data_IF_795141492981
#
_entry.id   IF_795141492981
#
_cell.length_a   1.000
_cell.length_b   1.000
_cell.length_c   1.000
_cell.angle_alpha   90.00
_cell.angle_beta   90.00
_cell.angle_gamma   90.00
#
_symmetry.space_group_name_H-M   'P 1'
#
loop_
_entity.id
_entity.type
_entity.pdbx_description
1 polymer ?
#
# COMPACT_ATOMS: atom_id res chain seq x y z
N UNK A 1 20.38 50.91 55.05
CA UNK A 1 20.27 50.93 56.39
C UNK A 1 18.66 50.23 56.77
N UNK A 2 19.06 49.10 57.77
CA UNK A 2 18.49 49.35 59.22
C UNK A 2 17.23 49.18 59.53
N UNK A 3 16.18 48.67 60.50
CA UNK A 3 16.67 47.71 60.87
C UNK A 3 15.42 46.94 61.68
N UNK A 4 15.31 45.57 61.88
CA UNK A 4 15.01 44.77 62.97
C UNK A 4 14.05 45.51 64.34
N UNK A 5 13.21 45.32 64.78
CA UNK A 5 12.90 43.85 65.40
C UNK A 5 11.20 43.15 64.84
N UNK A 6 11.17 41.95 65.51
CA UNK A 6 11.87 40.57 66.33
C UNK A 6 10.85 40.06 67.58
N UNK A 7 11.03 38.64 67.60
CA UNK A 7 10.54 37.93 69.07
C UNK A 7 9.34 37.19 68.13
N UNK A 8 9.11 35.78 68.60
CA UNK A 8 10.16 34.94 69.27
C UNK A 8 9.94 33.17 68.64
N UNK A 9 10.18 32.12 68.76
CA UNK A 9 10.54 31.16 68.97
C UNK A 9 9.89 30.46 70.41
N UNK A 10 10.04 28.94 70.82
CA UNK A 10 11.29 27.42 70.88
C UNK A 10 10.17 26.16 70.55
N UNK A 11 10.78 25.15 69.33
CA UNK A 11 11.89 24.45 69.87
C UNK A 11 11.69 23.26 70.29
N UNK A 12 11.77 22.62 69.31
CA UNK A 12 11.59 21.13 68.87
C UNK A 12 12.08 19.76 70.43
N UNK A 13 12.01 18.29 70.44
CA UNK A 13 11.88 17.60 69.30
C UNK A 13 11.56 16.07 69.45
N UNK A 14 11.82 14.96 68.28
CA UNK A 14 11.63 13.81 68.86
C UNK A 14 11.21 12.85 67.67
N UNK A 15 11.86 11.37 67.59
CA UNK A 15 12.32 11.13 66.34
C UNK A 15 12.50 9.19 66.87
N UNK A 16 11.82 8.71 66.23
CA UNK A 16 12.20 6.96 66.19
C UNK A 16 11.29 6.17 64.99
N UNK A 17 12.37 4.90 64.85
CA UNK A 17 12.14 4.67 63.75
C UNK A 17 11.64 2.75 64.17
N UNK A 18 10.65 2.34 63.02
CA UNK A 18 10.50 0.89 63.19
C UNK A 18 9.58 0.76 61.49
N UNK A 19 10.18 -0.19 60.76
CA UNK A 19 10.52 -1.76 60.27
C UNK A 19 9.05 -2.38 59.43
N UNK A 20 9.15 -2.74 58.21
CA UNK A 20 9.14 -3.80 57.22
C UNK A 20 7.94 -5.03 57.61
N UNK A 21 7.15 -5.02 56.58
CA UNK A 21 6.51 -6.27 55.36
C UNK A 21 5.77 -7.42 56.33
N UNK A 22 5.18 -8.13 55.82
CA UNK A 22 4.25 -8.13 54.24
C UNK A 22 2.85 -8.65 53.93
N UNK A 23 2.82 -8.27 53.17
CA UNK A 23 1.89 -9.55 52.25
C UNK A 23 0.29 -10.18 52.68
N UNK A 24 -0.82 -9.90 51.95
CA UNK A 24 -1.67 -11.18 50.96
C UNK A 24 -2.86 -10.82 50.97
N UNK A 25 -3.10 -11.13 49.25
CA UNK A 25 -4.38 -11.41 48.65
C UNK A 25 -5.58 -10.64 48.82
N UNK A 26 -5.89 -9.64 48.12
CA UNK A 26 -7.81 -10.20 47.74
C UNK A 26 -7.96 -10.13 46.01
N UNK A 27 -7.62 -10.82 45.43
CA UNK A 27 -8.74 -11.33 44.37
C UNK A 27 -10.03 -11.46 44.38
N UNK A 28 -10.91 -10.92 43.41
CA UNK A 28 -11.06 -11.08 41.62
C UNK A 28 -12.42 -10.61 41.26
N UNK A 29 -12.39 -10.72 40.25
CA UNK A 29 -13.33 -10.12 39.06
C UNK A 29 -12.85 -8.09 38.78
N UNK A 30 -12.93 -7.56 37.98
CA UNK A 30 -13.11 -8.55 36.76
C UNK A 30 -14.18 -7.92 35.80
N UNK A 31 -14.40 -6.96 35.08
CA UNK A 31 -14.81 -6.60 33.96
C UNK A 31 -14.31 -6.37 32.98
N UNK A 32 -14.88 -6.72 31.64
CA UNK A 32 -14.07 -6.83 30.42
C UNK A 32 -13.41 -5.53 29.87
N UNK A 33 -11.99 -5.60 30.03
CA UNK A 33 -11.84 -4.51 29.20
C UNK A 33 -12.11 -4.78 27.45
N UNK A 34 -13.05 -3.48 26.86
CA UNK A 34 -13.27 -3.70 25.73
C UNK A 34 -12.01 -3.31 24.90
N UNK A 35 -11.50 -4.35 24.26
CA UNK A 35 -10.30 -3.85 23.15
C UNK A 35 -10.70 -2.89 22.24
N UNK A 36 -10.70 -2.03 22.44
CA UNK A 36 -10.15 -0.67 21.72
C UNK A 36 -9.65 -1.04 20.68
N UNK A 37 -9.55 -0.82 18.99
CA UNK A 37 -8.52 -1.34 17.94
C UNK A 37 -8.01 -0.32 17.99
N UNK A 38 -6.48 -0.73 18.89
CA UNK A 38 -5.16 0.13 18.71
C UNK A 38 -5.02 0.96 17.10
N UNK A 39 -5.42 2.01 16.98
CA UNK A 39 -5.26 2.69 16.03
C UNK A 39 -3.80 3.38 16.66
N UNK A 40 -2.68 3.32 16.01
CA UNK A 40 -1.37 3.51 16.53
C UNK A 40 -1.49 5.21 16.64
N UNK A 41 -0.38 5.67 17.49
CA UNK A 41 -0.60 6.79 17.80
C UNK A 41 0.29 8.13 17.03
N UNK A 42 -0.54 8.90 16.97
CA UNK A 42 -0.39 9.89 15.49
C UNK A 42 0.59 10.54 16.38
N UNK A 43 1.65 10.43 14.81
CA UNK A 43 2.69 11.28 15.09
C UNK A 43 2.27 12.54 14.58
N UNK A 44 2.43 13.67 15.46
CA UNK A 44 2.17 14.65 15.47
C UNK A 44 3.23 15.57 14.91
N UNK A 45 4.36 14.86 14.82
CA UNK A 45 5.47 15.59 14.16
C UNK A 45 6.03 15.34 12.74
N UNK A 46 5.06 14.17 11.94
CA UNK A 46 4.52 13.59 10.57
C UNK A 46 3.79 14.98 10.14
N UNK A 47 4.61 15.40 9.13
CA UNK A 47 3.33 16.47 8.15
C UNK A 47 2.74 16.05 7.51
N UNK A 48 2.65 14.68 6.98
CA UNK A 48 1.62 13.77 6.47
C UNK A 48 0.41 13.41 7.14
N UNK A 49 0.24 13.23 8.86
CA UNK A 49 -0.33 13.15 9.27
C UNK A 49 -1.06 13.99 10.29
N UNK A 50 -0.65 15.54 10.32
CA UNK A 50 -0.65 16.74 10.57
C UNK A 50 -1.63 17.11 9.26
N UNK A 51 -1.49 17.22 8.09
CA UNK A 51 -2.35 17.85 6.86
C UNK A 51 -3.30 16.64 6.70
N UNK A 52 -3.46 15.22 6.95
CA UNK A 52 -4.30 14.43 7.05
C UNK A 52 -5.45 14.69 7.74
N UNK A 53 -4.86 15.26 9.17
CA UNK A 53 -5.70 15.52 10.19
C UNK A 53 -6.31 16.57 10.12
N UNK A 54 -5.58 17.70 9.20
CA UNK A 54 -6.78 19.04 8.81
C UNK A 54 -7.51 18.72 7.74
N UNK A 55 -7.29 17.54 6.60
CA UNK A 55 -8.18 17.72 5.93
C UNK A 55 -9.31 16.84 6.28
N UNK A 56 -9.34 16.14 7.05
CA UNK A 56 -10.37 15.07 7.49
C UNK A 56 -11.08 16.68 8.61
N UNK A 57 -10.67 17.94 9.16
CA UNK A 57 -11.44 18.82 9.88
C UNK A 57 -12.26 19.60 8.60
N UNK A 58 -10.97 19.61 7.49
CA UNK A 58 -12.07 20.56 6.44
C UNK A 58 -13.45 19.55 5.95
N UNK A 59 -13.50 18.48 5.94
CA UNK A 59 -14.00 17.75 4.88
C UNK A 59 -15.36 17.53 5.99
N UNK A 60 -15.49 18.14 7.54
CA UNK A 60 -16.27 18.35 8.58
C UNK A 60 -16.67 19.26 8.32
N UNK A 61 -15.95 20.28 8.51
CA UNK A 61 -16.52 21.61 8.09
C UNK A 61 -17.70 21.72 7.43
N UNK A 62 -17.26 21.37 5.78
CA UNK A 62 -18.36 21.01 4.56
C UNK A 62 -18.92 20.44 4.70
N UNK A 63 -19.26 19.49 5.53
CA UNK A 63 -20.24 18.76 5.60
C UNK A 63 -21.49 19.19 7.40
N UNK A 64 -20.58 20.03 7.53
CA UNK A 64 -21.43 21.09 8.97
C UNK A 64 -22.13 22.48 7.70
N UNK A 65 -21.54 22.68 6.88
CA UNK A 65 -22.21 23.65 5.95
C UNK A 65 -23.53 22.98 5.48
N UNK A 66 -23.08 21.87 4.78
CA UNK A 66 -24.37 20.55 4.08
C UNK A 66 -25.60 20.41 5.24
N UNK A 67 -25.00 20.35 6.17
CA UNK A 67 -26.16 20.05 7.62
C UNK A 67 -27.00 21.26 7.96
N UNK A 68 -26.38 22.46 7.78
CA UNK A 68 -27.05 23.49 7.77
C UNK A 68 -27.83 23.79 6.11
N UNK A 69 -27.65 23.08 5.62
CA UNK A 69 -29.02 23.40 4.05
C UNK A 69 -29.67 21.87 4.15
N UNK A 70 -29.63 21.17 5.15
CA UNK A 70 -30.76 20.17 5.21
C UNK A 70 -32.15 20.31 4.99
N UNK A 71 -32.54 21.17 6.11
CA UNK A 71 -34.01 22.14 6.03
C UNK A 71 -34.20 22.49 4.73
N UNK A 72 -33.57 24.07 4.58
CA UNK A 72 -33.92 24.96 3.74
C UNK A 72 -33.73 24.38 2.04
N UNK A 73 -32.91 23.76 2.14
CA UNK A 73 -31.92 23.73 0.57
C UNK A 73 -32.84 21.71 0.25
N UNK A 74 -32.17 20.91 1.12
CA UNK A 74 -32.60 19.61 0.73
C UNK A 74 -33.91 18.73 0.89
N UNK A 75 -34.37 19.05 2.15
CA UNK A 75 -36.12 18.38 2.90
C UNK A 75 -36.72 19.07 1.96
N UNK A 76 -36.99 20.13 1.75
CA UNK A 76 -37.81 21.19 1.45
C UNK A 76 -37.84 20.94 -0.66
N UNK A 77 -36.61 20.70 -0.98
CA UNK A 77 -37.14 20.36 -2.46
C UNK A 77 -37.76 19.97 -3.19
N UNK A 78 -38.89 19.27 -3.19
CA UNK A 78 -40.27 19.05 -3.29
C UNK A 78 -40.94 19.72 -3.62
N UNK A 79 -41.08 20.57 -2.07
CA UNK A 79 -41.58 21.88 -2.30
C UNK A 79 -41.55 23.11 -2.96
N UNK A 80 -40.28 23.05 -3.27
CA UNK A 80 -39.91 24.20 -4.29
C UNK A 80 -40.23 24.45 -5.16
N UNK A 81 -40.80 23.13 -6.18
CA UNK A 81 -41.37 22.90 -7.92
C UNK A 81 -42.66 23.51 -7.73
N UNK A 82 -43.40 23.34 -6.24
CA UNK A 82 -44.67 24.43 -6.07
C UNK A 82 -44.94 25.64 -6.01
N UNK A 83 -43.66 26.33 -5.65
CA UNK A 83 -43.77 27.62 -5.45
C UNK A 83 -43.21 28.65 -6.18
N UNK A 84 -42.08 27.74 -7.15
CA UNK A 84 -41.55 28.76 -8.22
C UNK A 84 -41.54 27.49 -9.68
N UNK A 85 -42.35 27.63 -10.87
CA UNK A 85 -42.41 26.43 -11.92
C UNK A 85 -41.47 26.51 -12.97
N UNK A 86 -40.45 27.86 -12.67
CA UNK A 86 -39.39 28.30 -13.36
C UNK A 86 -38.11 28.18 -12.88
N UNK A 87 -38.19 26.73 -11.71
CA UNK A 87 -37.14 26.63 -11.40
C UNK A 87 -36.24 25.21 -10.97
N UNK A 88 -37.74 24.47 -11.22
CA UNK A 88 -37.28 22.87 -11.43
C UNK A 88 -36.50 22.48 -12.71
N UNK A 89 -35.45 21.23 -12.16
CA UNK A 89 -34.49 21.17 -13.10
C UNK A 89 -35.11 20.72 -14.38
N UNK A 90 -35.04 20.85 -15.92
CA UNK A 90 -35.38 20.70 -16.79
C UNK A 90 -36.07 19.30 -17.07
N UNK A 91 -37.19 18.94 -16.44
CA UNK A 91 -37.80 17.62 -17.04
C UNK A 91 -38.60 16.81 -15.51
N UNK A 92 -38.51 17.33 -14.32
CA UNK A 92 -39.28 16.89 -13.13
C UNK A 92 -39.66 17.66 -12.46
N UNK A 93 -41.41 17.65 -12.53
CA UNK A 93 -42.44 18.22 -11.83
C UNK A 93 -42.48 17.24 -11.20
N UNK A 94 -42.41 17.39 -9.30
CA UNK A 94 -42.88 16.98 -8.57
C UNK A 94 -44.48 17.23 -8.43
N UNK A 95 -45.12 17.93 -9.27
CA UNK A 95 -46.60 18.57 -8.79
C UNK A 95 -47.22 17.78 -9.78
N UNK A 96 -47.13 16.81 -10.39
CA UNK A 96 -48.39 16.21 -11.17
C UNK A 96 -48.88 15.44 -10.23
N UNK A 97 -48.40 15.01 -9.37
CA UNK A 97 -49.44 14.00 -8.26
C UNK A 97 -49.59 14.20 -7.18
N UNK A 98 -50.14 14.73 -5.87
CA UNK A 98 -50.06 14.30 -4.21
C UNK A 98 -49.38 13.31 -3.92
N UNK A 99 -49.39 12.04 -4.52
CA UNK A 99 -48.72 10.80 -3.96
C UNK A 99 -47.63 11.14 -4.28
N UNK A 100 -46.64 11.53 -5.55
CA UNK A 100 -45.52 11.98 -5.74
C UNK A 100 -45.07 12.94 -5.13
N UNK A 101 -45.28 14.02 -4.72
CA UNK A 101 -44.97 15.21 -3.52
C UNK A 101 -44.62 14.16 -2.24
N UNK A 102 -45.57 13.24 -2.12
CA UNK A 102 -45.52 12.98 -0.68
C UNK A 102 -44.34 11.61 -0.80
N UNK A 103 -44.23 10.92 -1.99
CA UNK A 103 -43.02 9.94 -2.02
C UNK A 103 -41.67 10.82 -1.42
N UNK A 104 -41.53 11.89 -2.54
CA UNK A 104 -39.92 12.50 -2.97
C UNK A 104 -39.64 13.26 -1.50
N UNK A 105 -40.87 13.95 -0.46
CA UNK A 105 -40.51 14.18 0.77
C UNK A 105 -39.91 12.95 1.46
N UNK A 106 -40.80 12.08 1.57
CA UNK A 106 -40.83 10.66 2.55
C UNK A 106 -38.96 10.66 1.98
N UNK A 107 -39.02 10.36 0.57
CA UNK A 107 -36.91 10.17 0.11
C UNK A 107 -36.30 10.88 0.49
N UNK A 108 -36.47 11.98 0.40
CA UNK A 108 -35.82 13.33 0.86
C UNK A 108 -35.30 13.19 2.42
N UNK A 109 -36.48 12.76 3.36
CA UNK A 109 -36.80 12.52 4.86
C UNK A 109 -35.60 11.54 4.94
N UNK A 110 -35.77 10.08 4.56
CA UNK A 110 -34.76 9.06 4.82
C UNK A 110 -33.48 9.43 4.58
N UNK A 111 -33.14 10.12 3.27
CA UNK A 111 -32.10 10.60 2.75
C UNK A 111 -30.96 11.33 3.64
N UNK A 112 -31.81 12.34 4.10
CA UNK A 112 -30.98 13.34 4.86
C UNK A 112 -30.44 12.61 6.15
N UNK A 113 -31.87 11.82 6.82
CA UNK A 113 -31.51 11.20 8.25
C UNK A 113 -30.17 10.24 7.98
N UNK A 114 -29.67 9.42 6.72
CA UNK A 114 -28.82 8.56 6.38
C UNK A 114 -27.55 9.52 6.53
N UNK A 115 -27.80 10.92 6.27
CA UNK A 115 -26.84 11.55 6.00
C UNK A 115 -26.37 12.38 7.47
N UNK A 116 -27.02 12.39 8.29
CA UNK A 116 -27.01 13.03 9.30
C UNK A 116 -26.05 11.77 10.55
N UNK A 117 -26.84 10.33 10.02
CA UNK A 117 -26.04 9.24 10.72
C UNK A 117 -24.87 9.14 10.37
N UNK A 118 -24.21 9.07 8.91
CA UNK A 118 -22.61 9.53 8.81
C UNK A 118 -22.38 10.56 8.91
N UNK A 119 -22.32 11.38 9.09
CA UNK A 119 -22.06 12.65 9.49
C UNK A 119 -21.78 12.50 11.31
N UNK A 120 -22.73 11.44 12.29
CA UNK A 120 -22.12 10.95 13.66
C UNK A 120 -21.51 10.26 13.92
N UNK A 121 -20.92 9.50 12.57
CA UNK A 121 -20.46 8.03 12.38
C UNK A 121 -19.09 8.84 12.40
N UNK A 122 -18.79 9.38 11.57
CA UNK A 122 -17.71 9.99 11.13
C UNK A 122 -17.02 11.30 12.45
N UNK A 123 -17.74 12.17 13.22
CA UNK A 123 -17.24 12.76 13.93
C UNK A 123 -17.21 12.14 15.35
N UNK A 124 -18.10 10.93 16.02
CA UNK A 124 -17.27 9.83 16.67
C UNK A 124 -16.46 8.94 16.23
N UNK A 125 -15.58 8.97 14.87
CA UNK A 125 -15.26 7.54 14.60
C UNK A 125 -13.76 7.42 15.08
N UNK A 126 -13.13 6.66 15.41
CA UNK A 126 -11.73 6.45 16.23
C UNK A 126 -10.14 7.04 15.14
N UNK A 127 -10.58 7.41 14.41
CA UNK A 127 -9.39 8.11 13.48
C UNK A 127 -9.50 9.93 14.11
N UNK A 128 -10.86 10.37 14.73
CA UNK A 128 -10.64 11.72 14.81
C UNK A 128 -11.08 11.85 16.12
N UNK A 129 -11.25 10.82 16.80
CA UNK A 129 -11.12 11.14 18.39
C UNK A 129 -9.48 11.47 18.67
N UNK A 130 -8.35 11.23 18.30
CA UNK A 130 -7.31 11.72 18.65
C UNK A 130 -6.80 13.11 18.17
N UNK A 131 -7.62 13.74 17.09
CA UNK A 131 -7.81 14.93 16.39
C UNK A 131 -8.28 16.08 17.12
N UNK A 132 -9.25 15.19 17.87
CA UNK A 132 -9.80 16.32 18.92
C UNK A 132 -9.58 16.55 19.56
N UNK A 133 -8.79 15.51 20.75
CA UNK A 133 -7.77 15.28 21.92
C UNK A 133 -6.72 16.27 21.97
N UNK A 134 -6.26 15.75 20.63
CA UNK A 134 -5.00 16.99 20.53
C UNK A 134 -5.55 18.84 20.08
N UNK A 135 -6.80 19.21 19.43
CA UNK A 135 -7.30 20.64 19.57
C UNK A 135 -7.33 20.83 20.90
N UNK A 136 -8.33 20.08 21.55
CA UNK A 136 -8.47 20.40 22.91
C UNK A 136 -7.25 20.66 23.80
N UNK A 137 -6.43 20.05 23.62
CA UNK A 137 -4.86 20.07 24.47
C UNK A 137 -4.45 21.67 23.96
N UNK A 138 -4.36 21.85 22.90
CA UNK A 138 -3.67 23.24 22.42
C UNK A 138 -4.94 24.03 22.75
N UNK A 139 -5.89 24.17 22.49
CA UNK A 139 -6.81 24.99 23.04
C UNK A 139 -6.61 25.86 24.49
N UNK A 140 -6.37 24.67 25.21
CA UNK A 140 -5.99 24.47 26.75
C UNK A 140 -4.57 25.39 26.98
N UNK A 141 -3.76 25.11 25.93
CA UNK A 141 -2.04 25.44 26.07
C UNK A 141 -2.51 27.08 25.83
N UNK A 142 -3.36 27.53 24.72
CA UNK A 142 -3.53 28.78 24.45
C UNK A 142 -4.56 29.35 24.88
N UNK A 143 -4.91 29.24 26.81
CA UNK A 143 -5.77 29.36 27.48
C UNK A 143 -7.36 30.69 26.88
N UNK A 144 -7.68 29.55 25.60
CA UNK A 144 -9.31 29.76 24.65
C UNK A 144 -8.64 30.72 23.89
N UNK A 145 -7.49 30.96 23.40
CA UNK A 145 -7.43 31.60 22.08
C UNK A 145 -7.22 31.24 20.90
N UNK A 146 -8.72 31.04 20.18
CA UNK A 146 -8.37 30.16 18.82
C UNK A 146 -7.40 31.01 17.99
N UNK A 147 -6.57 30.96 17.52
CA UNK A 147 -5.66 30.56 16.42
C UNK A 147 -6.06 31.51 14.90
N UNK A 148 -7.57 30.58 14.48
CA UNK A 148 -7.76 31.33 13.25
C UNK A 148 -8.82 32.78 13.54
N UNK A 149 -8.28 33.86 12.90
CA UNK A 149 -8.86 35.48 12.55
C UNK A 149 -10.15 35.41 12.04
N UNK A 150 -9.29 34.70 10.55
CA UNK A 150 -10.55 34.58 9.67
C UNK A 150 -12.04 33.19 9.37
N UNK A 151 -12.27 32.69 10.23
CA UNK A 151 -13.05 31.90 10.72
C UNK A 151 -13.46 30.56 8.85
N UNK A 152 -12.27 30.86 8.37
CA UNK A 152 -11.99 30.00 6.88
C UNK A 152 -11.07 29.30 7.05
N UNK A 153 -10.92 28.73 5.80
CA UNK A 153 -9.38 27.69 5.38
C UNK A 153 -8.74 28.43 4.31
N UNK A 154 -7.64 28.95 4.71
CA UNK A 154 -6.89 29.11 3.26
C UNK A 154 -6.29 28.77 2.47
N UNK A 155 -6.42 27.60 2.64
CA UNK A 155 -5.71 25.95 2.14
C UNK A 155 -6.77 24.94 1.95
N UNK A 156 -6.46 24.04 0.98
CA UNK A 156 -6.81 23.14 0.42
C UNK A 156 -6.09 21.99 0.90
N UNK A 157 -6.40 21.36 2.04
CA UNK A 157 -5.49 19.96 2.59
C UNK A 157 -5.89 18.72 2.06
N UNK A 158 -7.06 18.52 1.26
CA UNK A 158 -7.21 17.18 0.21
C UNK A 158 -6.30 17.79 -1.08
N UNK A 159 -6.24 18.45 -1.66
CA UNK A 159 -4.74 18.74 -2.71
C UNK A 159 -3.27 18.57 -2.10
N UNK A 160 -3.41 19.10 -0.50
CA UNK A 160 -2.24 19.46 -0.45
C UNK A 160 -1.88 17.95 0.08
N UNK A 161 -2.76 17.01 0.55
CA UNK A 161 -2.40 15.45 1.02
C UNK A 161 -1.92 14.60 -0.32
N UNK A 162 -2.57 15.37 -1.03
CA UNK A 162 -2.42 14.05 -2.39
C UNK A 162 -1.02 14.51 -2.93
N UNK A 163 -0.29 16.00 -2.88
CA UNK A 163 0.45 16.23 -3.36
C UNK A 163 1.97 15.62 -2.48
N UNK A 164 1.60 15.63 -0.83
CA UNK A 164 2.77 15.00 -0.27
C UNK A 164 2.87 13.46 -0.59
N UNK A 165 1.96 12.71 -0.87
CA UNK A 165 1.27 11.62 -1.11
C UNK A 165 2.44 10.94 -2.36
N UNK A 166 1.69 12.11 -3.60
CA UNK A 166 2.97 11.67 -4.48
C UNK A 166 4.23 12.37 -5.00
N UNK A 167 4.69 12.62 -3.70
CA UNK A 167 6.49 13.05 -3.21
C UNK A 167 7.17 12.09 -2.67
N UNK A 168 6.37 11.55 -1.79
CA UNK A 168 6.48 10.07 -1.02
C UNK A 168 6.51 9.09 -1.54
N UNK A 169 5.83 8.98 -2.88
CA UNK A 169 5.81 7.84 -3.59
C UNK A 169 6.95 8.14 -4.80
N UNK A 170 7.30 9.36 -5.00
CA UNK A 170 8.05 9.75 -6.24
C UNK A 170 9.55 9.53 -5.55
N UNK A 171 9.60 9.50 -4.20
CA UNK A 171 10.76 9.18 -3.67
C UNK A 171 11.13 7.84 -3.79
N UNK A 172 10.19 7.38 -2.97
CA UNK A 172 10.33 5.30 -2.59
C UNK A 172 11.06 4.62 -3.79
N UNK A 173 9.81 5.57 -5.23
CA UNK A 173 10.65 4.91 -6.49
C UNK A 173 11.75 5.30 -6.97
N UNK A 174 12.15 6.69 -6.58
CA UNK A 174 13.69 6.73 -6.74
C UNK A 174 14.49 5.84 -6.29
N UNK A 175 14.82 5.83 -4.87
CA UNK A 175 14.74 5.02 -4.03
C UNK A 175 15.35 4.02 -4.51
N UNK A 176 14.32 3.04 -5.29
CA UNK A 176 14.01 1.60 -5.78
C UNK A 176 14.80 1.92 -6.98
N UNK A 177 14.84 2.76 -7.80
CA UNK A 177 15.80 2.83 -8.89
C UNK A 177 17.42 3.12 -8.86
N UNK A 178 17.68 3.72 -7.98
CA UNK A 178 18.84 3.66 -7.04
C UNK A 178 19.55 2.50 -6.71
N UNK A 179 18.83 1.24 -6.36
CA UNK A 179 18.90 0.27 -5.42
C UNK A 179 19.49 -0.65 -6.77
N UNK A 180 17.73 -0.43 -8.03
CA UNK A 180 18.59 -1.02 -9.53
C UNK A 180 19.92 -0.87 -9.90
N UNK A 181 20.23 0.67 -9.82
CA UNK A 181 21.30 0.87 -10.50
C UNK A 181 22.35 0.65 -10.05
N UNK A 182 22.31 0.53 -8.67
CA UNK A 182 23.56 0.16 -7.76
C UNK A 182 23.90 -1.77 -8.35
N UNK A 183 22.77 -2.07 -8.19
CA UNK A 183 22.60 -3.60 -8.13
C UNK A 183 23.53 -3.97 -9.84
N UNK A 184 22.90 -3.59 -10.65
CA UNK A 184 23.15 -3.16 -12.34
C UNK A 184 24.34 -2.79 -12.15
N UNK A 185 25.00 -1.85 -11.71
CA UNK A 185 26.81 -1.87 -11.91
C UNK A 185 27.21 -2.49 -11.13
N UNK A 186 27.00 -3.18 -9.89
CA UNK A 186 27.95 -4.29 -9.52
C UNK A 186 27.95 -5.67 -10.08
N UNK A 187 26.72 -6.06 -10.27
CA UNK A 187 26.58 -7.13 -11.65
C UNK A 187 27.62 -7.14 -12.42
N UNK A 188 27.57 -5.96 -13.29
CA UNK A 188 28.43 -5.85 -14.41
C UNK A 188 29.71 -5.30 -14.32
N UNK A 189 30.27 -5.06 -13.14
CA UNK A 189 31.63 -5.00 -12.62
C UNK A 189 32.05 -5.99 -12.04
N UNK A 190 31.14 -7.12 -12.14
CA UNK A 190 32.28 -8.06 -10.80
C UNK A 190 32.70 -9.60 -12.14
N UNK A 191 33.73 -9.38 -12.62
CA UNK A 191 33.68 -10.94 -13.70
C UNK A 191 33.96 -12.29 -12.61
N UNK A 192 32.95 -12.82 -13.16
CA UNK A 192 32.73 -14.22 -12.70
C UNK A 192 31.91 -14.56 -11.17
N UNK A 193 31.34 -13.29 -11.00
CA UNK A 193 30.25 -13.82 -9.36
C UNK A 193 29.18 -14.52 -10.44
N UNK A 194 28.82 -14.49 -11.81
CA UNK A 194 27.76 -14.82 -12.31
C UNK A 194 27.65 -16.31 -11.58
N UNK A 195 28.91 -17.43 -11.64
CA UNK A 195 29.06 -18.79 -11.59
C UNK A 195 28.84 -19.34 -9.72
N UNK A 196 28.79 -18.50 -9.18
CA UNK A 196 27.84 -17.95 -7.62
C UNK A 196 26.45 -18.16 -7.74
N UNK A 197 26.01 -17.52 -8.65
CA UNK A 197 24.24 -17.05 -8.91
C UNK A 197 23.88 -18.62 -8.94
N UNK A 198 24.71 -19.15 -10.08
CA UNK A 198 24.38 -20.23 -10.92
C UNK A 198 24.42 -21.65 -9.96
N UNK A 199 25.69 -21.15 -9.41
CA UNK A 199 25.73 -22.69 -7.56
C UNK A 199 24.83 -22.33 -6.78
N UNK A 200 24.08 -21.38 -6.44
CA UNK A 200 23.16 -20.89 -5.75
C UNK A 200 22.14 -21.15 -5.85
N UNK A 201 21.39 -21.19 -7.08
CA UNK A 201 20.31 -21.44 -8.00
C UNK A 201 20.40 -23.23 -8.00
N UNK A 202 21.50 -23.91 -8.23
CA UNK A 202 21.86 -25.34 -8.05
C UNK A 202 21.33 -25.85 -6.65
N UNK A 203 21.65 -25.19 -6.07
CA UNK A 203 21.96 -25.73 -4.39
C UNK A 203 20.49 -25.54 -4.25
N UNK A 204 19.49 -24.79 -4.47
CA UNK A 204 18.36 -24.92 -4.51
C UNK A 204 17.24 -26.17 -4.80
N UNK A 205 18.21 -27.00 -5.69
CA UNK A 205 17.31 -28.29 -5.86
C UNK A 205 15.62 -28.36 -6.29
N UNK A 206 15.52 -27.26 -7.20
CA UNK A 206 14.30 -27.17 -7.72
C UNK A 206 13.76 -28.44 -8.48
N UNK A 207 12.19 -28.58 -8.10
CA UNK A 207 11.98 -30.08 -8.60
C UNK A 207 11.51 -30.06 -9.96
N UNK A 208 12.03 -30.81 -10.65
CA UNK A 208 11.87 -30.64 -12.39
C UNK A 208 12.81 -29.64 -13.34
N UNK A 209 13.81 -29.00 -12.78
CA UNK A 209 14.43 -27.93 -13.05
C UNK A 209 16.31 -28.77 -13.00
N UNK A 210 17.00 -28.54 -14.19
CA UNK A 210 18.13 -29.37 -14.18
C UNK A 210 19.04 -28.33 -14.76
N UNK A 211 20.38 -27.85 -14.71
CA UNK A 211 21.21 -27.07 -14.83
C UNK A 211 22.37 -27.72 -15.44
N UNK A 212 22.87 -26.87 -16.86
CA UNK A 212 24.01 -27.83 -17.36
C UNK A 212 24.99 -26.36 -18.00
N UNK A 213 26.14 -26.39 -16.44
CA UNK A 213 27.47 -25.23 -17.24
C UNK A 213 27.72 -25.59 -18.23
N UNK A 214 28.15 -24.80 -19.16
CA UNK A 214 29.13 -25.14 -20.65
C UNK A 214 30.70 -24.72 -19.94
N UNK A 215 31.56 -25.30 -20.40
CA UNK A 215 33.03 -25.10 -19.60
C UNK A 215 33.61 -23.90 -19.83
N UNK A 216 33.64 -23.51 -21.16
CA UNK A 216 34.13 -22.87 -21.85
C UNK A 216 33.90 -21.13 -22.27
N UNK A 217 32.74 -21.39 -22.06
CA UNK A 217 31.69 -20.15 -22.39
C UNK A 217 30.40 -19.54 -21.61
N UNK A 218 30.50 -18.14 -21.60
CA UNK A 218 29.14 -17.73 -20.90
C UNK A 218 27.59 -18.35 -21.55
N UNK A 219 27.43 -19.73 -21.05
CA UNK A 219 26.84 -20.27 -21.59
C UNK A 219 26.06 -21.08 -20.83
N UNK A 220 24.82 -21.26 -20.66
CA UNK A 220 23.82 -22.06 -19.23
C UNK A 220 23.03 -22.76 -20.31
N UNK A 221 22.83 -23.82 -20.42
CA UNK A 221 21.37 -24.78 -20.73
C UNK A 221 20.75 -25.26 -19.56
N UNK A 222 19.35 -24.66 -19.14
CA UNK A 222 18.43 -24.99 -18.75
C UNK A 222 17.27 -26.24 -19.12
N UNK A 223 17.11 -27.24 -18.37
CA UNK A 223 16.05 -28.25 -18.92
C UNK A 223 15.05 -28.05 -17.68
N UNK A 224 14.07 -27.75 -18.65
CA UNK A 224 12.41 -28.12 -17.86
C UNK A 224 12.27 -29.46 -18.30
N UNK A 225 12.54 -30.40 -17.69
CA UNK A 225 12.30 -31.95 -17.52
C UNK A 225 10.10 -32.09 -17.64
N UNK A 226 9.91 -31.64 -16.76
CA UNK A 226 8.03 -31.85 -17.08
C UNK A 226 7.91 -30.91 -17.85
N UNK A 227 7.91 -29.54 -18.53
CA UNK A 227 7.62 -28.96 -19.63
C UNK A 227 8.11 -29.63 -20.81
N UNK A 228 9.27 -30.20 -20.81
CA UNK A 228 10.21 -30.43 -22.18
C UNK A 228 10.54 -30.05 -22.66
N UNK A 229 11.31 -28.74 -22.27
CA UNK A 229 11.60 -27.20 -22.97
C UNK A 229 13.23 -27.34 -22.20
N UNK A 230 13.93 -27.22 -23.23
CA UNK A 230 15.61 -26.67 -22.47
C UNK A 230 15.70 -25.10 -23.26
N UNK A 231 16.04 -24.18 -22.47
CA UNK A 231 16.17 -22.77 -22.56
C UNK A 231 18.39 -22.52 -22.85
N UNK A 232 18.74 -22.21 -23.59
CA UNK A 232 19.99 -21.44 -23.75
C UNK A 232 20.23 -20.48 -23.19
N UNK A 233 20.68 -19.64 -22.41
CA UNK A 233 21.01 -18.82 -21.90
C UNK A 233 22.15 -18.16 -21.95
N UNK A 234 23.20 -17.36 -23.02
CA UNK A 234 23.79 -16.72 -23.10
C UNK A 234 23.94 -15.46 -22.70
N UNK A 235 25.59 -15.32 -22.05
CA UNK A 235 25.71 -13.74 -21.40
C UNK A 235 26.64 -12.69 -22.66
N UNK A 236 25.73 -11.74 -23.33
CA UNK A 236 26.09 -10.80 -23.91
C UNK A 236 27.19 -9.70 -23.23
N UNK A 237 28.36 -9.55 -23.62
CA UNK A 237 29.30 -8.85 -23.67
C UNK A 237 29.51 -7.57 -23.99
N UNK A 238 29.59 -6.64 -23.68
CA UNK A 238 29.82 -5.21 -24.47
C UNK A 238 31.16 -5.31 -24.20
N UNK A 239 31.70 -4.10 -25.58
CA UNK A 239 33.57 -3.95 -25.56
C UNK A 239 34.14 -3.13 -24.49
N UNK A 240 33.06 -2.27 -23.98
CA UNK A 240 34.16 -1.31 -22.40
C UNK A 240 33.27 -1.58 -21.52
N UNK A 241 32.77 -2.96 -20.87
CA UNK A 241 32.62 -3.92 -19.50
C UNK A 241 33.11 -4.68 -19.48
N UNK A 242 33.90 -4.97 -18.26
CA UNK A 242 34.29 -6.19 -17.75
C UNK A 242 33.61 -7.65 -17.70
N UNK A 243 32.16 -6.95 -16.91
CA UNK A 243 31.29 -8.33 -16.93
C UNK A 243 29.95 -8.79 -18.37
N UNK A 244 29.17 -9.13 -17.54
CA UNK A 244 27.87 -9.64 -18.61
C UNK A 244 27.32 -8.17 -18.41
N UNK A 245 26.79 -7.62 -19.59
CA UNK A 245 26.06 -6.61 -19.61
C UNK A 245 24.45 -6.68 -19.42
N UNK A 246 24.15 -7.93 -20.19
CA UNK A 246 22.40 -8.44 -20.57
C UNK A 246 22.42 -10.24 -20.68
N UNK A 247 21.49 -10.92 -20.30
CA UNK A 247 21.74 -12.06 -20.90
C UNK A 247 20.59 -12.94 -21.45
N UNK A 248 20.50 -13.22 -22.75
CA UNK A 248 19.91 -13.42 -23.79
C UNK A 248 19.38 -14.81 -23.64
N UNK A 249 18.11 -15.44 -24.04
CA UNK A 249 17.73 -16.51 -23.92
C UNK A 249 17.43 -17.05 -25.23
N UNK A 250 17.63 -18.24 -25.89
CA UNK A 250 16.84 -18.46 -26.76
C UNK A 250 16.46 -20.88 -26.32
N UNK A 251 15.69 -20.83 -27.31
CA UNK A 251 15.56 -21.69 -27.13
C UNK A 251 15.68 -22.71 -28.79
N UNK A 252 16.75 -23.62 -28.21
CA UNK A 252 17.11 -24.27 -28.74
C UNK A 252 16.96 -26.26 -29.20
N UNK A 253 15.90 -26.07 -30.28
CA UNK A 253 14.91 -27.52 -30.65
C UNK A 253 16.34 -28.51 -30.83
N UNK A 254 16.05 -29.53 -30.35
CA UNK A 254 17.60 -30.48 -31.27
C UNK A 254 16.97 -30.78 -33.04
N UNK A 255 18.67 -30.89 -33.66
CA UNK A 255 18.14 -31.37 -34.40
C UNK A 255 17.50 -31.94 -35.72
N UNK A 256 16.52 -31.24 -36.24
CA UNK A 256 15.41 -32.12 -37.07
C UNK A 256 14.00 -31.78 -35.91
N UNK A 257 13.79 -30.88 -34.95
CA UNK A 257 13.08 -30.66 -34.67
C UNK A 257 12.62 -28.68 -34.53
N UNK A 258 11.87 -28.36 -35.19
CA UNK A 258 11.34 -27.16 -35.32
C UNK A 258 10.29 -26.66 -33.58
N UNK A 259 10.90 -25.47 -33.16
CA UNK A 259 10.77 -24.88 -32.22
C UNK A 259 9.30 -24.94 -31.95
N UNK A 260 8.70 -25.26 -30.56
CA UNK A 260 6.99 -25.08 -30.48
C UNK A 260 6.82 -23.84 -30.43
N UNK A 261 5.16 -23.37 -30.55
CA UNK A 261 4.55 -22.01 -30.79
C UNK A 261 4.52 -21.91 -29.01
N UNK A 262 4.74 -22.81 -27.87
CA UNK A 262 4.44 -22.68 -26.04
C UNK A 262 6.21 -22.39 -26.10
N UNK A 263 7.73 -22.99 -26.78
CA UNK A 263 8.80 -22.33 -26.37
C UNK A 263 8.91 -21.10 -26.97
N UNK A 264 8.54 -20.71 -28.27
CA UNK A 264 8.38 -18.94 -28.67
C UNK A 264 8.14 -18.09 -28.00
N UNK A 265 6.77 -18.39 -27.64
CA UNK A 265 5.76 -17.56 -26.41
C UNK A 265 6.74 -17.60 -24.98
N UNK A 266 7.38 -18.46 -24.79
CA UNK A 266 8.35 -18.36 -23.19
C UNK A 266 9.68 -17.43 -23.70
N UNK A 267 10.45 -18.02 -24.23
CA UNK A 267 11.76 -17.25 -25.23
C UNK A 267 11.11 -15.74 -25.08
N UNK A 268 9.96 -15.10 -26.13
CA UNK A 268 9.32 -14.09 -26.02
C UNK A 268 9.61 -13.33 -24.54
N UNK A 269 8.79 -14.40 -24.00
CA UNK A 269 8.51 -13.57 -22.31
C UNK A 269 10.05 -13.40 -21.91
N UNK A 270 10.54 -14.25 -22.10
CA UNK A 270 12.05 -13.88 -21.05
C UNK A 270 12.84 -13.28 -21.87
N UNK A 271 12.94 -12.62 -23.09
CA UNK A 271 13.77 -11.42 -23.55
C UNK A 271 13.54 -10.28 -23.73
N UNK A 272 11.48 -10.08 -23.15
CA UNK A 272 11.53 -9.13 -22.71
C UNK A 272 10.97 -8.39 -20.93
N UNK A 273 11.41 -9.28 -20.35
CA UNK A 273 11.76 -9.31 -19.40
C UNK A 273 12.00 -7.81 -19.17
N UNK A 274 11.27 -7.38 -17.47
CA UNK A 274 12.66 -6.03 -17.15
C UNK A 274 13.97 -7.18 -16.59
N UNK A 275 14.93 -5.89 -15.86
CA UNK A 275 16.62 -6.79 -15.05
C UNK A 275 17.18 -7.72 -16.42
N UNK A 276 17.11 -7.53 -17.49
CA UNK A 276 18.21 -8.39 -18.44
C UNK A 276 19.74 -8.25 -17.73
N UNK A 277 20.03 -7.51 -17.54
CA UNK A 277 21.49 -8.02 -16.59
C UNK A 277 21.71 -8.48 -15.33
N UNK A 278 20.21 -8.96 -14.79
CA UNK A 278 20.52 -9.62 -13.66
C UNK A 278 20.04 -11.61 -14.18
N UNK A 279 21.11 -12.04 -13.88
CA UNK A 279 20.61 -13.73 -13.82
C UNK A 279 19.93 -14.26 -12.46
N UNK A 280 19.76 -13.68 -11.81
CA UNK A 280 18.66 -14.65 -10.39
C UNK A 280 17.37 -14.66 -10.96
N UNK A 281 17.27 -12.80 -11.35
CA UNK A 281 15.95 -12.75 -11.61
C UNK A 281 15.84 -13.84 -12.91
N UNK A 282 16.12 -13.74 -14.18
CA UNK A 282 16.11 -14.75 -14.68
C UNK A 282 16.10 -16.26 -14.71
N UNK A 283 17.10 -16.89 -13.74
CA UNK A 283 17.09 -18.16 -13.38
C UNK A 283 15.74 -18.25 -12.54
N UNK A 284 14.38 -17.51 -11.32
CA UNK A 284 13.70 -17.56 -11.03
C UNK A 284 12.94 -17.69 -12.23
N UNK A 285 12.95 -16.84 -13.09
CA UNK A 285 11.59 -16.36 -14.04
C UNK A 285 11.46 -17.78 -14.86
N UNK A 286 13.22 -18.20 -14.85
CA UNK A 286 12.71 -19.81 -15.83
C UNK A 286 12.04 -20.67 -15.14
N UNK A 287 12.64 -20.98 -13.99
CA UNK A 287 12.00 -21.80 -12.77
C UNK A 287 10.37 -21.80 -12.76
N UNK A 288 9.85 -20.44 -12.80
CA UNK A 288 8.37 -20.43 -12.72
C UNK A 288 7.75 -20.90 -13.96
N UNK A 289 8.43 -21.63 -14.81
CA UNK A 289 7.70 -22.74 -15.82
C UNK A 289 8.02 -24.26 -15.40
N UNK A 290 8.71 -24.59 -14.59
CA UNK A 290 9.00 -25.93 -14.57
C UNK A 290 7.50 -26.96 -14.56
N UNK A 291 6.24 -25.86 -13.67
CA UNK A 291 4.70 -26.69 -13.40
C UNK A 291 4.19 -26.37 -14.70
N UNK A 292 3.86 -25.46 -15.62
CA UNK A 292 3.55 -24.94 -16.42
C UNK A 292 2.31 -25.90 -17.08
N UNK A 293 2.22 -26.97 -17.15
CA UNK A 293 1.07 -27.88 -17.71
C UNK A 293 0.07 -27.77 -16.02
N UNK A 294 0.35 -27.49 -14.88
CA UNK A 294 -0.53 -27.48 -13.76
C UNK A 294 -0.84 -25.81 -13.59
N UNK A 295 0.03 -25.63 -13.61
CA UNK A 295 -0.10 -23.76 -13.50
C UNK A 295 -1.13 -23.08 -13.94
N UNK A 296 -2.46 -22.56 -13.15
CA UNK A 296 -3.29 -21.85 -13.80
C UNK A 296 -3.09 -19.87 -13.93
N UNK A 297 -3.85 -19.55 -15.27
CA UNK A 297 -3.56 -18.36 -15.05
C UNK A 297 -4.35 -17.99 -13.99
N UNK A 298 -3.78 -16.67 -13.86
CA UNK A 298 -3.87 -15.76 -12.30
C UNK A 298 -5.05 -14.60 -12.19
N UNK A 299 -5.55 -14.17 -13.40
CA UNK A 299 -6.75 -13.55 -13.91
C UNK A 299 -7.94 -14.33 -13.99
N UNK A 300 -7.62 -15.83 -15.05
CA UNK A 300 -9.09 -16.09 -15.16
C UNK A 300 -9.60 -17.42 -14.34
N UNK A 301 -8.17 -17.87 -13.79
CA UNK A 301 -8.46 -19.36 -13.06
C UNK A 301 -8.31 -20.86 -13.79
N UNK A 302 -7.94 -20.39 -15.26
CA UNK A 302 -8.38 -21.49 -16.17
C UNK A 302 -6.87 -21.71 -16.92
N UNK A 303 -6.14 -23.41 -16.84
CA UNK A 303 -5.27 -23.74 -17.71
C UNK A 303 -5.40 -23.03 -18.64
N UNK A 304 -5.99 -23.17 -19.69
CA UNK A 304 -5.52 -22.92 -20.51
C UNK A 304 -7.11 -21.96 -21.14
N UNK A 305 -6.17 -20.90 -21.77
CA UNK A 305 -7.74 -19.82 -22.72
C UNK A 305 -8.65 -20.51 -24.00
N UNK A 306 -9.41 -19.51 -24.41
CA UNK A 306 -10.38 -19.82 -25.68
C UNK A 306 -9.89 -21.01 -26.93
N UNK A 307 -8.20 -20.54 -27.24
CA UNK A 307 -7.31 -20.67 -27.91
C UNK A 307 -6.14 -22.45 -27.91
N UNK A 308 -6.47 -22.74 -26.65
CA UNK A 308 -6.15 -24.01 -25.91
C UNK A 308 -4.70 -23.33 -25.18
N UNK A 309 -4.47 -22.37 -25.57
CA UNK A 309 -3.07 -22.14 -24.88
C UNK A 309 -3.12 -21.70 -23.57
N UNK A 310 -1.71 -22.25 -22.97
CA UNK A 310 -1.71 -22.14 -21.33
C UNK A 310 -0.74 -21.19 -21.01
N UNK A 311 -0.53 -20.29 -19.81
CA UNK A 311 -0.23 -19.08 -19.40
C UNK A 311 1.26 -18.98 -19.39
N UNK A 312 1.96 -18.57 -20.76
CA UNK A 312 3.30 -18.24 -21.16
C UNK A 312 3.91 -17.10 -20.98
N UNK A 313 2.77 -15.91 -20.10
CA UNK A 313 3.63 -14.81 -19.53
C UNK A 313 3.43 -14.76 -18.38
N UNK A 314 5.35 -14.46 -17.60
CA UNK A 314 5.28 -13.98 -16.55
C UNK A 314 5.24 -12.48 -16.00
N UNK A 315 4.66 -12.47 -15.13
CA UNK A 315 4.88 -11.00 -14.54
C UNK A 315 5.32 -11.06 -13.30
N UNK A 316 6.46 -10.13 -12.99
CA UNK A 316 7.42 -10.41 -11.24
C UNK A 316 6.03 -9.90 -10.28
N UNK A 317 5.77 -10.60 -9.32
CA UNK A 317 4.93 -9.92 -8.14
C UNK A 317 5.96 -8.82 -7.44
N UNK A 318 5.27 -7.87 -7.31
CA UNK A 318 5.47 -6.72 -6.20
C UNK A 318 5.65 -6.87 -4.96
N UNK A 319 7.02 -8.19 -4.33
CA UNK A 319 7.10 -8.77 -3.57
C UNK A 319 8.53 -7.64 -2.66
N UNK A 320 8.53 -6.73 -1.99
CA UNK A 320 9.85 -6.70 -0.97
C UNK A 320 10.50 -7.73 -0.31
N UNK A 321 11.60 -7.60 -0.40
CA UNK A 321 12.76 -8.78 0.51
C UNK A 321 12.56 -8.30 1.61
N UNK A 322 11.99 -9.25 2.64
CA UNK A 322 12.48 -9.04 4.03
C UNK A 322 13.76 -9.49 4.24
N UNK A 323 14.01 -8.08 4.93
CA UNK A 323 15.61 -8.16 5.57
C UNK A 323 16.20 -9.35 5.69
N UNK A 324 17.74 -9.89 5.14
CA UNK A 324 18.18 -11.19 5.49
C UNK A 324 18.05 -12.17 4.74
N UNK A 325 17.13 -12.09 3.56
CA UNK A 325 17.15 -13.81 2.50
C UNK A 325 17.46 -13.29 1.37
N UNK A 326 18.16 -14.61 0.60
CA UNK A 326 18.20 -14.42 -0.89
C UNK A 326 17.14 -13.87 -1.14
N UNK A 327 17.36 -12.75 -2.11
CA UNK A 327 16.23 -12.09 -3.25
C UNK A 327 15.67 -13.43 -4.40
N UNK A 328 14.29 -13.78 -3.69
CA UNK A 328 13.53 -14.65 -4.79
C UNK A 328 12.30 -13.80 -5.25
N UNK A 329 12.17 -13.84 -6.58
CA UNK A 329 11.35 -13.56 -7.39
C UNK A 329 9.87 -14.39 -7.21
N UNK A 330 9.06 -14.16 -6.97
CA UNK A 330 7.44 -15.28 -7.40
C UNK A 330 7.25 -14.16 -8.70
N UNK A 331 6.53 -15.17 -9.42
CA UNK A 331 6.01 -14.55 -11.14
C UNK A 331 4.57 -15.07 -10.86
N UNK A 332 3.81 -14.13 -10.97
CA UNK A 332 1.80 -15.12 -11.99
C UNK A 332 2.19 -15.14 -13.23
N UNK A 333 1.40 -16.22 -12.75
CA UNK A 333 1.49 -16.88 -14.79
C UNK A 333 -0.28 -16.67 -15.34
N UNK A 334 0.21 -15.70 -16.38
CA UNK A 334 -1.21 -15.17 -17.34
C UNK A 334 -0.75 -15.68 -18.69
N UNK A 335 -2.19 -15.83 -19.30
CA UNK A 335 -2.64 -15.83 -20.66
C UNK A 335 -2.18 -14.78 -21.71
N UNK A 336 -2.11 -14.35 -22.83
CA UNK A 336 -1.42 -13.35 -23.33
C UNK A 336 -2.86 -12.69 -23.72
N UNK A 337 -3.66 -13.16 -23.64
CA UNK A 337 -5.52 -12.27 -23.59
C UNK A 337 -6.00 -12.13 -22.34
N UNK A 338 -4.98 -11.99 -21.11
CA UNK A 338 -4.88 -11.74 -19.67
C UNK A 338 -4.20 -10.94 -19.11
N UNK A 339 -2.91 -10.09 -19.72
CA UNK A 339 -2.06 -9.09 -19.70
C UNK A 339 -2.78 -8.06 -19.08
#
# INVERSE_FOLDING_TARGET
MSAVPTTAAPAAPGTLTAIATPQVNSATQGAPQAANGDTPPLDWESEIQLVSSLAKLQELERKIHELRQLVPGKLLEPLQSLTNPKWGPQGSSFADSPVQLREGLEQAARTQLANIENFKSMWQGPELQPVWAHVESRLKDSAGQIVQPTGMWERDYDVLLEELLKVERGKDEELLREDEEAERAKAQSSEGEWQGVVESFIQRNLPGVRVIKEQETLSLAIALVKAGVIFHVAGVKEPDAPGVADWHVSSRAPPGRVPTKLENSMTECLNSRPRKWDLAFLLDMISSYADLKQTSCVKCNKLTNNSAQLPTIRRAQSTQPSQGEPRTFAFDALHSSCV
#
